data_IF_730714406551
#
_entry.id   IF_730714406551
#
_cell.length_a   1.000
_cell.length_b   1.000
_cell.length_c   1.000
_cell.angle_alpha   90.00
_cell.angle_beta   90.00
_cell.angle_gamma   90.00
#
_symmetry.space_group_name_H-M   'P 1'
#
loop_
_entity.id
_entity.type
_entity.pdbx_description
1 polymer ?
#
# COMPACT_ATOMS: atom_id res chain seq x y z
N UNK A 1 24.84 -3.79 11.83
CA UNK A 1 24.01 -3.20 12.58
C UNK A 1 22.83 -2.38 12.26
N UNK A 2 22.26 -2.24 10.86
CA UNK A 2 21.33 -1.47 10.11
C UNK A 2 20.02 -1.09 11.15
N UNK A 3 19.81 0.19 11.78
CA UNK A 3 18.37 0.49 12.85
C UNK A 3 17.45 0.48 11.64
N UNK A 4 16.65 0.10 12.18
CA UNK A 4 15.16 -0.36 11.80
C UNK A 4 14.35 0.89 11.70
N UNK A 5 14.63 1.96 10.46
CA UNK A 5 13.89 3.53 10.02
C UNK A 5 12.42 2.99 10.21
N UNK A 6 11.85 2.02 10.26
CA UNK A 6 10.18 2.20 10.68
C UNK A 6 9.50 2.86 11.63
N UNK A 7 9.67 4.53 11.69
CA UNK A 7 9.32 5.12 12.15
C UNK A 7 7.57 5.46 12.93
N UNK A 8 6.81 4.92 14.02
CA UNK A 8 5.51 5.32 14.12
C UNK A 8 5.71 6.68 14.07
N UNK A 9 4.98 7.67 12.91
CA UNK A 9 4.91 9.08 12.80
C UNK A 9 3.70 9.33 13.65
N UNK A 10 4.47 10.13 14.86
CA UNK A 10 3.50 10.93 15.57
C UNK A 10 3.20 11.76 15.01
N UNK A 11 1.78 12.69 15.02
CA UNK A 11 1.33 13.88 14.41
C UNK A 11 1.77 13.90 13.19
N UNK A 12 1.21 12.88 12.22
CA UNK A 12 0.84 13.19 10.50
C UNK A 12 -0.06 14.23 10.54
N UNK A 13 -0.09 15.14 9.18
CA UNK A 13 -1.22 15.84 8.74
C UNK A 13 -1.92 14.47 8.32
N UNK A 14 -3.12 15.00 8.08
CA UNK A 14 -4.35 14.21 7.59
C UNK A 14 -3.70 13.71 6.68
N UNK A 15 -4.54 12.76 5.51
CA UNK A 15 -4.26 12.23 4.20
C UNK A 15 -4.72 13.27 3.21
N UNK A 16 -5.83 13.85 3.70
CA UNK A 16 -5.68 14.95 2.79
C UNK A 16 -4.88 16.44 2.63
N UNK A 17 -4.47 17.11 3.53
CA UNK A 17 -3.73 17.91 3.61
C UNK A 17 -1.86 17.51 2.72
N UNK A 18 -2.05 16.29 2.94
CA UNK A 18 -0.82 15.63 2.47
C UNK A 18 -0.76 15.59 1.25
N UNK A 19 -2.00 15.38 0.70
CA UNK A 19 -2.52 15.09 -0.64
C UNK A 19 -2.51 16.77 -1.25
N UNK A 20 -2.78 17.80 -0.49
CA UNK A 20 -2.42 19.08 -1.29
C UNK A 20 -1.37 19.73 -0.77
N UNK A 21 -0.30 19.04 0.06
CA UNK A 21 1.30 19.27 0.00
C UNK A 21 1.98 20.16 -0.73
N UNK A 22 2.02 21.34 -1.41
CA UNK A 22 2.64 21.63 -2.54
C UNK A 22 4.28 21.15 -2.91
N UNK A 23 4.94 20.70 -1.28
CA UNK A 23 6.48 20.21 -1.83
C UNK A 23 6.39 18.91 -2.24
N UNK A 24 5.64 18.11 -2.45
CA UNK A 24 5.17 16.69 -3.23
C UNK A 24 6.17 17.32 -4.59
N UNK A 25 7.07 16.27 -4.30
CA UNK A 25 7.79 15.92 -5.66
C UNK A 25 7.27 15.75 -7.17
N UNK A 26 7.53 16.90 -8.44
CA UNK A 26 6.91 16.12 -9.47
C UNK A 26 6.43 14.77 -9.94
N UNK A 27 7.61 13.68 -9.82
CA UNK A 27 7.61 12.33 -9.65
C UNK A 27 6.59 11.96 -8.80
N UNK A 28 6.56 12.44 -7.73
CA UNK A 28 5.30 11.53 -6.36
C UNK A 28 4.11 11.55 -7.20
N UNK A 29 3.67 12.77 -7.50
CA UNK A 29 2.83 13.28 -8.37
C UNK A 29 2.46 12.44 -9.32
N UNK A 30 3.39 12.65 -10.69
CA UNK A 30 3.14 11.14 -11.21
C UNK A 30 2.65 9.59 -11.60
N UNK A 31 3.64 9.70 -10.54
CA UNK A 31 3.48 7.97 -10.02
C UNK A 31 2.03 7.52 -9.13
N UNK A 32 1.70 8.32 -8.40
CA UNK A 32 0.09 8.54 -7.78
C UNK A 32 -0.81 8.91 -8.80
N UNK A 33 -0.58 9.30 -9.95
CA UNK A 33 -1.39 9.50 -11.27
C UNK A 33 -1.53 8.49 -12.29
N UNK A 34 -0.22 7.46 -12.34
CA UNK A 34 -0.10 6.09 -13.23
C UNK A 34 -0.78 5.37 -12.42
N UNK A 35 -0.61 5.06 -11.05
CA UNK A 35 -1.53 4.55 -10.14
C UNK A 35 -2.91 4.42 -9.97
N UNK A 36 -3.24 5.81 -9.69
CA UNK A 36 -4.98 5.66 -10.20
C UNK A 36 -5.65 5.45 -11.59
N UNK A 37 -4.55 5.52 -12.46
CA UNK A 37 -5.17 5.66 -13.87
C UNK A 37 -5.22 4.02 -13.68
N UNK A 38 -4.05 2.61 -13.42
CA UNK A 38 -4.29 1.52 -13.46
C UNK A 38 -5.33 1.33 -12.75
N UNK A 39 -5.43 1.60 -11.20
CA UNK A 39 -6.52 1.11 -10.27
C UNK A 39 -7.74 1.48 -10.63
N UNK A 40 -8.16 2.28 -11.49
CA UNK A 40 -9.85 2.99 -11.47
C UNK A 40 -9.98 1.84 -12.66
N UNK A 41 -9.34 1.58 -13.41
CA UNK A 41 -10.09 0.40 -14.86
C UNK A 41 -10.37 -0.77 -14.31
N UNK A 42 -9.42 -1.62 -13.27
CA UNK A 42 -9.96 -2.76 -12.69
C UNK A 42 -11.23 -2.69 -12.38
N UNK A 43 -11.84 -3.76 -12.86
CA UNK A 43 -13.32 -4.33 -11.91
C UNK A 43 -12.77 -5.75 -11.09
N UNK A 44 -12.48 -5.26 -9.92
CA UNK A 44 -12.18 -5.98 -8.58
C UNK A 44 -12.60 -5.53 -7.54
N UNK A 45 -12.86 -6.32 -6.59
CA UNK A 45 -13.55 -5.85 -5.27
C UNK A 45 -12.24 -5.74 -4.26
N UNK A 46 -11.53 -7.19 -3.76
CA UNK A 46 -10.70 -6.92 -2.36
C UNK A 46 -9.53 -6.94 -2.72
N UNK A 47 -8.71 -6.17 -1.84
CA UNK A 47 -7.28 -5.98 -2.28
C UNK A 47 -6.64 -6.07 -1.00
N UNK A 48 -5.05 -6.56 -1.06
CA UNK A 48 -4.10 -6.21 -0.43
C UNK A 48 -3.45 -5.30 -0.54
N UNK A 49 -3.32 -4.46 0.66
CA UNK A 49 -2.12 -3.57 0.54
C UNK A 49 -0.53 -3.61 1.86
N UNK A 50 0.20 -4.24 0.65
CA UNK A 50 1.52 -4.54 2.00
C UNK A 50 2.10 -3.44 2.36
N UNK A 51 2.92 -2.88 3.67
CA UNK A 51 3.18 -1.89 3.94
C UNK A 51 2.49 -0.78 3.77
N UNK A 52 1.32 -0.51 4.34
CA UNK A 52 0.29 0.43 4.27
C UNK A 52 1.02 2.08 4.55
N UNK A 53 1.85 2.15 5.44
CA UNK A 53 2.37 3.27 5.95
C UNK A 53 1.34 4.37 6.27
N UNK A 54 1.68 5.05 5.91
CA UNK A 54 0.56 6.47 5.89
C UNK A 54 -1.15 6.34 5.82
N UNK A 55 -1.03 5.42 4.82
CA UNK A 55 -2.61 5.15 4.44
C UNK A 55 -3.37 5.77 3.26
N UNK A 56 -2.12 6.76 2.38
CA UNK A 56 -2.24 7.50 1.49
C UNK A 56 -2.42 6.53 0.40
N UNK A 57 -2.26 5.53 -0.24
CA UNK A 57 -2.43 4.81 -1.85
C UNK A 57 -3.94 4.21 -1.15
N UNK A 58 -4.27 3.53 -0.28
CA UNK A 58 -5.51 2.72 0.23
C UNK A 58 -6.77 4.21 0.11
N UNK A 59 -6.29 5.59 0.46
CA UNK A 59 -7.57 6.43 0.15
C UNK A 59 -7.47 6.50 -1.24
N UNK A 60 -6.49 7.06 -2.05
CA UNK A 60 -6.36 7.05 -3.72
C UNK A 60 -6.61 5.83 -4.11
N UNK A 61 -6.72 4.50 -3.62
CA UNK A 61 -7.95 3.45 -4.28
C UNK A 61 -9.25 3.45 -4.16
N UNK A 62 -9.72 3.82 -2.65
CA UNK A 62 -10.57 3.81 -2.27
C UNK A 62 -11.69 5.51 -2.94
N UNK A 63 -11.32 6.33 -3.36
CA UNK A 63 -11.56 7.39 -3.51
C UNK A 63 -11.77 7.18 -5.40
N UNK A 64 -10.50 6.55 -5.78
CA UNK A 64 -10.21 6.71 -7.55
C UNK A 64 -11.14 4.90 -8.57
N UNK A 65 -11.32 4.19 -7.79
CA UNK A 65 -12.04 2.86 -7.58
C UNK A 65 -12.71 2.12 -7.27
N UNK A 66 -14.06 2.57 -8.03
CA UNK A 66 -15.58 2.43 -7.16
C UNK A 66 -15.51 0.78 -7.51
N UNK A 67 -15.13 -0.08 -8.15
CA UNK A 67 -15.32 -1.51 -7.71
C UNK A 67 -14.67 -2.30 -6.71
N UNK A 68 -13.62 -1.29 -5.90
CA UNK A 68 -12.72 -1.91 -5.24
C UNK A 68 -13.70 -1.10 -4.09
N UNK A 69 -14.36 -2.70 -2.78
CA UNK A 69 -14.73 -2.47 -1.74
C UNK A 69 -14.04 -2.81 -0.73
N UNK A 70 -12.72 -3.40 -0.43
CA UNK A 70 -12.73 -4.08 0.77
C UNK A 70 -11.01 -3.96 0.34
N UNK A 71 -10.17 -3.57 1.26
CA UNK A 71 -8.45 -3.12 1.56
C UNK A 71 -8.49 -4.18 2.86
N UNK A 72 -7.44 -4.76 2.76
CA UNK A 72 -7.27 -5.27 4.11
C UNK A 72 -5.41 -4.70 3.90
N UNK A 73 -4.92 -3.64 4.86
CA UNK A 73 -3.81 -3.15 4.88
C UNK A 73 -2.99 -3.70 5.74
N UNK A 74 -1.47 -3.87 5.62
CA UNK A 74 -0.97 -4.41 6.68
C UNK A 74 0.38 -3.66 6.79
N UNK A 75 1.14 -3.89 7.79
CA UNK A 75 2.50 -3.01 7.90
C UNK A 75 3.06 -3.94 9.53
N UNK A 76 4.43 -4.16 8.81
CA UNK A 76 5.43 -4.45 9.72
C UNK A 76 5.34 -3.66 11.54
N UNK A 77 4.78 -2.47 11.30
CA UNK A 77 4.46 -1.19 12.54
C UNK A 77 3.16 -1.58 12.79
N UNK A 78 3.05 -1.24 13.90
CA UNK A 78 1.25 -1.63 14.61
C UNK A 78 0.59 -0.41 13.95
N UNK A 79 0.07 -0.29 13.32
CA UNK A 79 -1.66 0.21 12.54
C UNK A 79 -0.57 1.76 12.59
N UNK A 80 0.38 1.94 11.28
CA UNK A 80 0.88 3.55 11.22
C UNK A 80 -0.15 4.33 11.19
N UNK A 81 -1.30 4.17 10.48
CA UNK A 81 -2.03 5.87 9.84
C UNK A 81 -3.15 6.02 10.90
N UNK A 82 -2.93 7.05 10.96
CA UNK A 82 -4.04 7.83 11.93
C UNK A 82 -4.86 7.70 12.26
N UNK A 83 -5.26 8.01 13.30
CA UNK A 83 -7.17 7.50 14.09
C UNK A 83 -7.94 7.95 12.92
N UNK A 84 -7.40 9.37 12.91
CA UNK A 84 -8.86 10.03 11.78
C UNK A 84 -8.79 9.63 10.29
N UNK A 85 -7.54 9.33 9.94
CA UNK A 85 -7.39 8.68 8.63
C UNK A 85 -8.21 7.37 8.55
N UNK A 86 -8.24 6.43 9.19
CA UNK A 86 -8.85 5.34 9.32
C UNK A 86 -9.90 5.03 9.52
N UNK A 87 -10.31 6.66 10.00
CA UNK A 87 -12.03 6.86 9.70
C UNK A 87 -12.75 7.16 8.21
N UNK A 88 -11.48 7.58 7.99
CA UNK A 88 -11.77 8.35 6.53
C UNK A 88 -11.73 6.97 5.64
N UNK A 89 -11.02 6.17 5.81
CA UNK A 89 -10.35 5.40 5.45
C UNK A 89 -12.02 4.28 5.14
N UNK A 90 -12.37 3.96 6.19
CA UNK A 90 -13.67 3.11 6.85
C UNK A 90 -15.26 4.08 6.20
N UNK A 91 -14.95 4.86 6.11
CA UNK A 91 -16.23 6.23 5.37
C UNK A 91 -16.58 6.01 3.52
N UNK A 92 -15.04 5.57 3.39
CA UNK A 92 -14.99 5.35 2.31
C UNK A 92 -15.09 3.92 1.72
N UNK A 93 -14.45 2.86 2.36
CA UNK A 93 -14.91 1.68 1.98
C UNK A 93 -15.04 0.95 3.32
N UNK A 94 -14.55 -0.83 3.08
CA UNK A 94 -14.09 -1.58 3.70
C UNK A 94 -12.71 -1.76 4.16
N UNK A 95 -12.32 -1.02 5.24
CA UNK A 95 -10.81 -0.76 5.28
C UNK A 95 -10.36 -1.39 6.65
N UNK A 96 -9.64 -2.37 6.67
CA UNK A 96 -9.28 -3.06 8.01
C UNK A 96 -7.55 -3.30 8.02
N UNK A 97 -7.10 -3.96 9.01
CA UNK A 97 -5.48 -3.93 9.06
C UNK A 97 -5.02 -4.96 9.75
N UNK A 98 -4.12 -5.44 9.48
CA UNK A 98 -3.42 -6.80 10.22
C UNK A 98 -2.28 -5.96 10.10
N UNK A 99 -1.43 -6.17 11.29
CA UNK A 99 0.24 -6.25 11.60
C UNK A 99 0.93 -7.53 11.07
N UNK A 100 1.85 -7.37 10.25
CA UNK A 100 2.67 -8.55 9.36
C UNK A 100 3.61 -8.42 9.46
N UNK A 101 5.14 -9.15 9.38
CA UNK A 101 6.29 -9.45 8.77
C UNK A 101 5.95 -10.11 7.40
N UNK A 102 6.06 -9.09 6.40
CA UNK A 102 5.74 -9.46 5.00
C UNK A 102 7.09 -10.42 4.60
N UNK A 103 7.99 -10.33 5.07
CA UNK A 103 9.24 -11.07 4.66
C UNK A 103 9.36 -12.66 5.05
N UNK A 104 8.01 -12.86 5.56
CA UNK A 104 7.26 -14.46 6.32
C UNK A 104 6.16 -15.00 5.13
N UNK A 105 5.36 -15.89 6.20
CA UNK A 105 3.94 -16.46 5.73
C UNK A 105 3.13 -14.95 5.86
N UNK A 106 2.29 -14.74 5.16
CA UNK A 106 1.01 -14.03 5.42
C UNK A 106 0.24 -14.57 5.88
N UNK A 107 -0.67 -13.97 6.70
CA UNK A 107 -1.67 -14.61 7.38
C UNK A 107 -3.22 -14.75 6.74
N UNK A 108 -3.06 -15.20 5.49
CA UNK A 108 -4.55 -15.41 4.46
C UNK A 108 -4.44 -16.28 3.96
N UNK A 109 -5.42 -17.03 3.67
CA UNK A 109 -5.69 -17.88 2.58
C UNK A 109 -5.01 -17.91 1.38
N UNK A 110 -4.75 -19.25 0.57
CA UNK A 110 -4.64 -18.79 -0.70
C UNK A 110 -5.86 -18.60 -1.88
N UNK A 111 -5.46 -17.19 -2.67
CA UNK A 111 -6.33 -17.15 -3.79
C UNK A 111 -7.18 -16.26 -3.21
N UNK A 112 -7.20 -15.31 -2.31
CA UNK A 112 -8.03 -14.39 -1.49
C UNK A 112 -8.37 -13.39 -1.74
N UNK A 113 -7.36 -12.45 -2.21
CA UNK A 113 -7.46 -11.40 -2.69
C UNK A 113 -7.38 -11.24 -4.68
N UNK A 114 -7.78 -10.09 -5.26
CA UNK A 114 -8.39 -9.73 -6.13
C UNK A 114 -7.09 -9.50 -6.68
N UNK A 115 -6.52 -8.49 -6.11
CA UNK A 115 -5.40 -7.49 -6.43
C UNK A 115 -4.03 -7.33 -5.00
N UNK A 116 -2.86 -7.13 -5.31
CA UNK A 116 -1.92 -6.67 -4.23
C UNK A 116 -1.43 -5.51 -4.80
N UNK A 117 -1.24 -4.92 -3.76
CA UNK A 117 -0.46 -3.21 -4.26
C UNK A 117 0.78 -3.05 -3.07
N UNK A 118 2.08 -2.25 -3.51
CA UNK A 118 3.39 -2.07 -2.58
C UNK A 118 3.84 -0.95 -2.77
N UNK A 119 4.75 0.02 -2.05
CA UNK A 119 5.80 0.97 -2.93
C UNK A 119 6.49 0.95 -2.38
N UNK A 120 7.85 0.70 -2.64
CA UNK A 120 9.13 0.79 -1.87
C UNK A 120 9.35 -0.10 -1.28
N UNK A 121 9.06 -1.21 -0.69
CA UNK A 121 9.08 -2.47 0.44
C UNK A 121 10.18 -3.36 -0.37
N UNK A 122 10.02 -3.94 -1.65
CA UNK A 122 11.12 -5.13 -1.82
C UNK A 122 12.58 -4.58 -1.49
N UNK A 123 12.88 -3.79 -1.51
CA UNK A 123 14.04 -3.52 -1.68
C UNK A 123 14.65 -3.70 -0.48
N UNK A 124 13.50 -3.49 0.79
CA UNK A 124 14.01 -3.52 2.32
C UNK A 124 14.14 -4.88 3.01
N UNK A 125 13.12 -5.92 2.39
CA UNK A 125 12.97 -7.22 3.05
C UNK A 125 14.61 -8.13 2.44
N UNK A 126 14.49 -8.55 3.45
CA UNK A 126 15.80 -9.73 3.65
C UNK A 126 15.75 -10.76 2.48
N UNK A 127 14.36 -10.94 2.40
CA UNK A 127 13.71 -12.18 1.52
C UNK A 127 12.65 -12.16 0.61
N UNK A 128 13.34 -11.37 -0.47
CA UNK A 128 12.44 -10.54 -1.73
C UNK A 128 11.90 -12.09 -2.24
N UNK A 129 12.18 -13.17 -2.51
CA UNK A 129 12.03 -14.09 -3.23
C UNK A 129 10.59 -15.03 -2.35
N UNK A 130 10.30 -14.98 -1.10
CA UNK A 130 9.65 -15.62 -0.39
C UNK A 130 8.28 -14.18 0.20
N UNK A 131 8.70 -13.42 -0.18
CA UNK A 131 7.83 -11.81 0.22
C UNK A 131 6.86 -11.95 -1.14
N UNK A 132 7.41 -11.88 -2.21
CA UNK A 132 6.76 -12.16 -3.77
C UNK A 132 6.08 -13.43 -3.97
N UNK A 133 6.63 -14.49 -3.35
CA UNK A 133 6.16 -15.71 -3.49
C UNK A 133 4.40 -15.82 -2.23
N UNK A 134 4.68 -15.40 -1.27
CA UNK A 134 3.44 -15.34 -0.40
C UNK A 134 2.57 -14.41 -1.33
N UNK A 135 2.45 -13.33 -1.65
CA UNK A 135 1.95 -12.03 -2.63
C UNK A 135 0.97 -12.96 -3.71
N UNK A 136 2.00 -13.61 -4.52
CA UNK A 136 1.53 -14.88 -5.43
C UNK A 136 0.76 -16.24 -4.75
N UNK A 137 0.83 -16.62 -3.60
CA UNK A 137 -0.07 -17.24 -2.76
C UNK A 137 -1.68 -16.85 -2.80
N UNK A 138 -1.38 -15.47 -1.76
CA UNK A 138 -2.73 -15.05 -1.49
C UNK A 138 -3.31 -14.43 -2.34
N UNK A 139 -3.28 -14.31 -3.87
CA UNK A 139 -3.08 -13.63 -5.28
C UNK A 139 -4.67 -14.62 -6.01
N UNK A 140 -5.74 -14.51 -6.07
CA UNK A 140 -6.30 -15.43 -6.94
C UNK A 140 -5.74 -15.51 -8.51
N UNK A 141 -5.93 -16.54 -8.91
CA UNK A 141 -6.00 -16.68 -10.34
C UNK A 141 -6.38 -15.85 -11.48
N UNK A 142 -4.90 -14.83 -11.75
CA UNK A 142 -5.58 -14.02 -12.95
C UNK A 142 -5.67 -12.52 -12.26
N UNK A 143 -5.29 -12.81 -10.91
CA UNK A 143 -5.43 -11.31 -10.43
C UNK A 143 -3.70 -10.66 -10.57
N UNK A 144 -3.76 -9.41 -10.37
CA UNK A 144 -2.37 -8.78 -10.58
C UNK A 144 -2.24 -8.34 -9.24
N UNK A 145 -0.29 -8.23 -9.14
CA UNK A 145 0.63 -7.40 -8.74
C UNK A 145 0.53 -6.00 -8.84
N UNK A 146 1.10 -5.28 -8.49
CA UNK A 146 1.13 -3.71 -8.80
C UNK A 146 2.30 -3.25 -7.61
N UNK A 147 4.00 -3.52 -8.00
CA UNK A 147 4.75 -2.68 -6.71
C UNK A 147 5.55 -1.52 -8.01
N UNK A 148 5.62 -0.82 -7.33
CA UNK A 148 6.57 0.25 -7.92
C UNK A 148 7.78 0.81 -6.64
N UNK A 149 8.84 1.18 -7.14
CA UNK A 149 9.88 1.76 -6.24
C UNK A 149 10.49 2.99 -7.68
N UNK A 150 10.72 3.80 -6.13
CA UNK A 150 11.20 5.37 -6.67
C UNK A 150 13.11 5.18 -6.72
N UNK A 151 13.84 5.05 -8.07
CA UNK A 151 15.00 5.32 -8.56
C UNK A 151 15.24 6.17 -9.27
N UNK A 152 16.00 7.31 -8.22
CA UNK A 152 16.63 8.73 -9.10
C UNK A 152 18.66 8.44 -9.45
N UNK A 153 19.20 8.90 -10.44
CA UNK A 153 20.19 8.49 -11.16
C UNK A 153 20.88 10.13 -11.50
N UNK A 154 21.16 10.54 -10.35
CA UNK A 154 22.18 12.09 -10.49
C UNK A 154 23.18 11.64 -11.98
N UNK A 155 23.32 12.22 -12.76
CA UNK A 155 24.74 12.23 -13.38
C UNK A 155 25.56 12.82 -12.71
N UNK A 156 26.90 12.31 -12.59
CA UNK A 156 27.98 13.30 -11.58
C UNK A 156 28.45 14.37 -12.50
#
# INVERSE_FOLDING_TARGET
MRGNGWLVMNNLLSITERLKNPKVSKLEKLVRIEFIDVVKNLNINKVLSISCGDGTWEYLVFHHAKSIKEIIATDIVECPVSKSDQLLLKDLGNWSFTKVDASGILPFEDNYFDFVFHQDVVEHTDKPYTFLKEQYRVLRGGGDIIMWHSQSISPC
#
